data_IF_263514484563
#
_entry.id   IF_263514484563
#
_cell.length_a   1.000
_cell.length_b   1.000
_cell.length_c   1.000
_cell.angle_alpha   90.00
_cell.angle_beta   90.00
_cell.angle_gamma   90.00
#
_symmetry.space_group_name_H-M   'P 1'
#
loop_
_entity.id
_entity.type
_entity.pdbx_description
1 polymer ?
#
# COMPACT_ATOMS: atom_id res chain seq x y z
N UNK A 1 1.22 -2.01 -5.51
CA UNK A 1 0.58 -3.06 -5.75
C UNK A 1 0.90 -3.48 -7.75
N UNK A 2 1.16 -4.66 -7.75
CA UNK A 2 0.79 -5.00 -9.20
C UNK A 2 0.06 -6.17 -9.42
N UNK A 3 -0.44 -6.48 -10.84
CA UNK A 3 -1.27 -7.71 -11.10
C UNK A 3 -0.47 -9.25 -10.65
N UNK A 4 -1.00 -10.08 -10.71
CA UNK A 4 -1.14 -11.54 -10.53
C UNK A 4 -0.13 -11.71 -8.83
N UNK A 5 0.68 -12.45 -8.85
CA UNK A 5 0.97 -12.95 -7.51
C UNK A 5 2.22 -11.85 -7.12
N UNK A 6 2.49 -11.71 -5.83
CA UNK A 6 3.92 -10.82 -5.27
C UNK A 6 5.16 -10.78 -5.63
N UNK A 7 5.63 -12.23 -6.25
CA UNK A 7 6.81 -12.52 -6.58
C UNK A 7 7.63 -11.74 -7.66
N UNK A 8 6.75 -10.92 -8.69
CA UNK A 8 6.61 -9.97 -9.82
C UNK A 8 7.42 -8.68 -8.91
N UNK A 9 7.08 -8.42 -7.87
CA UNK A 9 7.37 -7.33 -7.04
C UNK A 9 8.41 -7.42 -6.40
N UNK A 10 8.79 -8.63 -5.73
CA UNK A 10 9.61 -9.19 -4.54
C UNK A 10 10.70 -8.88 -5.74
N UNK A 11 10.82 -9.60 -6.71
CA UNK A 11 12.10 -9.80 -7.17
C UNK A 11 12.46 -8.49 -7.97
N UNK A 12 11.81 -7.24 -8.32
CA UNK A 12 11.84 -6.21 -8.92
C UNK A 12 11.63 -6.15 -10.65
N UNK A 13 10.95 -7.74 -10.59
CA UNK A 13 10.65 -8.27 -12.13
C UNK A 13 10.02 -6.62 -12.97
N UNK A 14 8.70 -6.40 -11.86
CA UNK A 14 7.94 -4.93 -12.54
C UNK A 14 7.84 -3.95 -11.50
N UNK A 15 7.84 -2.88 -12.03
CA UNK A 15 7.37 -1.28 -11.09
C UNK A 15 5.96 -1.49 -10.90
N UNK A 16 5.34 -1.29 -9.65
CA UNK A 16 4.47 -1.46 -9.12
C UNK A 16 3.54 -0.30 -8.96
N UNK A 17 2.13 -0.17 -9.03
CA UNK A 17 2.01 1.18 -8.63
C UNK A 17 2.09 1.39 -7.30
N UNK A 18 2.27 2.71 -6.52
CA UNK A 18 2.40 3.06 -5.74
C UNK A 18 1.46 4.32 -5.39
N UNK A 19 0.99 3.71 -3.72
CA UNK A 19 0.52 5.22 -2.82
C UNK A 19 0.84 5.32 -1.55
N UNK A 20 0.34 6.93 -1.64
CA UNK A 20 0.98 7.49 -0.41
C UNK A 20 0.16 7.61 0.47
N UNK A 21 -0.25 6.98 1.62
CA UNK A 21 -1.00 7.58 2.42
C UNK A 21 -0.96 8.57 3.69
N UNK A 22 -1.58 9.79 3.72
CA UNK A 22 -1.43 10.26 5.28
C UNK A 22 -2.11 9.42 6.04
N UNK A 23 -1.41 8.90 7.60
CA UNK A 23 -1.85 8.32 8.69
C UNK A 23 -2.96 8.93 9.41
N UNK A 24 -3.33 10.18 8.90
CA UNK A 24 -4.04 11.29 10.13
C UNK A 24 -5.39 11.42 9.60
N UNK A 25 -5.23 11.62 8.51
CA UNK A 25 -7.09 11.91 7.85
C UNK A 25 -7.01 10.88 7.18
N UNK A 26 -6.48 9.64 6.72
CA UNK A 26 -6.68 8.34 5.88
C UNK A 26 -7.11 8.66 4.80
N UNK A 27 -6.49 9.57 3.92
CA UNK A 27 -6.52 9.92 2.48
C UNK A 27 -5.00 9.55 1.48
N UNK A 28 -5.12 9.32 0.75
CA UNK A 28 -4.20 9.07 -0.49
C UNK A 28 -3.79 10.34 -0.93
N UNK A 29 -2.54 10.87 -0.56
CA UNK A 29 -1.54 12.10 -1.04
C UNK A 29 -0.64 11.80 -2.15
N UNK A 30 -0.72 10.59 -2.00
CA UNK A 30 -0.11 10.62 -3.90
C UNK A 30 -0.25 9.12 -4.58
N UNK A 31 -0.23 9.73 -5.81
CA UNK A 31 -0.81 7.83 -6.48
C UNK A 31 0.11 8.17 -7.69
N UNK A 32 1.02 6.76 -7.78
CA UNK A 32 1.78 6.56 -9.23
C UNK A 32 1.06 5.38 -9.86
N UNK A 33 1.17 5.11 -10.98
CA UNK A 33 0.65 4.17 -12.05
C UNK A 33 1.47 3.88 -12.97
N UNK A 34 1.79 2.43 -12.77
CA UNK A 34 3.03 2.14 -13.30
C UNK A 34 2.48 0.79 -14.33
N UNK A 35 3.50 1.24 -15.31
CA UNK A 35 3.28 0.14 -16.58
C UNK A 35 4.05 -1.49 -15.96
N UNK A 36 2.79 -2.04 -15.71
CA UNK A 36 2.74 -3.36 -15.15
C UNK A 36 2.54 -4.05 -16.51
N UNK A 37 3.66 -4.75 -16.98
CA UNK A 37 3.71 -5.53 -18.11
C UNK A 37 3.94 -7.29 -17.96
N UNK A 38 4.21 -7.75 -16.66
CA UNK A 38 4.32 -9.07 -16.29
C UNK A 38 3.73 -9.25 -15.34
N UNK A 39 2.74 -10.35 -15.44
CA UNK A 39 2.65 -10.90 -14.01
C UNK A 39 2.48 -12.38 -13.88
N UNK A 40 3.07 -12.83 -12.35
CA UNK A 40 3.31 -14.07 -11.94
C UNK A 40 1.88 -15.16 -12.00
N UNK A 41 1.66 -15.73 -12.18
CA UNK A 41 0.58 -16.46 -12.02
C UNK A 41 0.88 -18.16 -11.32
N UNK A 42 -0.07 -18.67 -10.79
CA UNK A 42 -0.28 -20.18 -10.85
C UNK A 42 0.10 -20.91 -11.97
N UNK A 43 1.03 -22.17 -12.16
CA UNK A 43 0.84 -22.27 -13.49
C UNK A 43 -0.04 -23.86 -13.74
N UNK A 44 -1.50 -23.95 -14.60
CA UNK A 44 -2.29 -24.80 -13.68
C UNK A 44 -1.58 -26.18 -14.56
N UNK A 45 -1.22 -26.52 -15.41
CA UNK A 45 -0.43 -27.49 -16.19
C UNK A 45 0.60 -28.27 -15.46
N UNK A 46 1.65 -27.18 -14.71
CA UNK A 46 2.75 -28.24 -14.03
C UNK A 46 2.88 -27.93 -12.60
N UNK A 47 2.06 -27.10 -12.11
CA UNK A 47 2.24 -26.31 -10.76
C UNK A 47 3.08 -25.62 -10.48
N UNK A 48 3.12 -25.17 -9.33
CA UNK A 48 4.21 -23.93 -9.46
C UNK A 48 3.82 -22.78 -10.08
N UNK A 49 4.49 -21.67 -9.94
CA UNK A 49 4.51 -20.31 -11.14
C UNK A 49 4.92 -19.92 -12.09
N UNK A 50 4.57 -19.06 -13.21
CA UNK A 50 5.09 -18.68 -14.17
C UNK A 50 4.70 -17.50 -14.18
N UNK A 51 5.50 -16.71 -15.33
CA UNK A 51 5.13 -15.30 -15.13
C UNK A 51 4.63 -15.11 -16.90
N UNK A 52 3.45 -14.62 -16.99
CA UNK A 52 3.42 -14.03 -18.11
C UNK A 52 2.59 -12.49 -18.73
N UNK A 53 2.59 -12.36 -19.78
CA UNK A 53 2.51 -10.63 -20.26
C UNK A 53 1.32 -10.73 -19.43
N UNK A 54 1.10 -9.77 -19.29
CA UNK A 54 -0.04 -8.50 -19.01
C UNK A 54 -0.90 -8.30 -19.86
N UNK A 55 -2.52 -8.32 -19.97
CA UNK A 55 -2.87 -8.10 -21.35
C UNK A 55 -2.84 -6.32 -21.57
N UNK A 56 -2.55 -5.98 -22.59
CA UNK A 56 -1.97 -4.29 -22.67
C UNK A 56 -2.63 -3.33 -22.38
N UNK A 57 -4.57 -3.67 -22.08
CA UNK A 57 -5.10 -2.61 -21.59
C UNK A 57 -5.37 -2.51 -19.94
N UNK A 58 -4.75 -3.83 -19.60
CA UNK A 58 -4.13 -3.61 -17.87
C UNK A 58 -2.79 -3.60 -17.46
N UNK A 59 -2.54 -2.86 -18.42
CA UNK A 59 -0.76 -2.78 -17.87
C UNK A 59 -0.78 -1.98 -17.31
N UNK A 60 -1.38 -0.50 -18.00
CA UNK A 60 -1.21 0.90 -17.19
C UNK A 60 -2.51 1.22 -16.45
N UNK A 61 -3.40 0.12 -16.02
CA UNK A 61 -4.83 0.35 -14.91
C UNK A 61 -4.06 0.36 -13.87
N UNK A 62 -4.94 0.68 -12.84
CA UNK A 62 -4.69 0.78 -11.37
C UNK A 62 -5.02 -0.28 -10.91
N UNK A 63 -4.29 -1.27 -9.94
CA UNK A 63 -4.72 -2.78 -10.25
C UNK A 63 -5.35 -2.69 -8.83
N UNK A 64 -5.05 -1.60 -8.25
CA UNK A 64 -6.26 -1.54 -7.11
C UNK A 64 -7.67 -0.27 -6.85
N UNK A 65 -8.70 -1.13 -5.82
CA UNK A 65 -9.55 -0.17 -5.85
C UNK A 65 -9.87 0.95 -4.90
N UNK A 66 -9.88 2.07 -4.58
CA UNK A 66 -10.02 3.03 -3.89
C UNK A 66 -10.35 2.39 -2.11
N UNK A 67 -11.07 1.60 -2.34
CA UNK A 67 -12.04 0.34 -1.14
C UNK A 67 -10.76 -0.06 -0.73
N UNK A 68 -10.39 -0.60 -1.52
CA UNK A 68 -8.90 -1.93 -0.98
C UNK A 68 -8.11 -1.07 -0.47
N UNK A 69 -7.51 -0.22 -0.70
CA UNK A 69 -6.77 1.05 -0.31
C UNK A 69 -6.99 1.47 1.24
N UNK A 70 -7.92 1.60 1.13
CA UNK A 70 -8.68 1.88 2.36
C UNK A 70 -8.69 1.01 3.33
N UNK A 71 -8.72 -0.21 3.13
CA UNK A 71 -8.58 -1.43 3.84
C UNK A 71 -7.49 -2.08 4.32
N UNK A 72 -6.77 -1.90 3.43
CA UNK A 72 -5.13 -2.18 3.71
C UNK A 72 -4.47 -1.35 4.44
N UNK A 73 -5.03 0.04 4.49
CA UNK A 73 -4.42 1.23 5.27
C UNK A 73 -4.94 1.35 6.61
N UNK A 74 -6.37 0.41 6.56
CA UNK A 74 -6.36 -0.15 7.97
C UNK A 74 -6.35 -1.18 8.77
N UNK A 75 -5.83 -2.08 8.24
CA UNK A 75 -5.46 -3.30 8.33
C UNK A 75 -3.68 -3.02 8.89
N UNK A 76 -3.20 -1.82 7.85
CA UNK A 76 -1.61 -1.62 8.54
C UNK A 76 -1.23 -1.23 9.60
N UNK A 77 -2.42 -0.14 9.86
CA UNK A 77 -2.54 0.94 11.07
C UNK A 77 -2.55 0.16 12.63
N UNK A 78 -3.49 -1.37 12.10
CA UNK A 78 -3.81 -2.27 13.51
C UNK A 78 -2.62 -2.93 13.65
N UNK A 79 -1.90 -3.60 12.76
CA UNK A 79 -0.69 -4.15 12.83
C UNK A 79 0.69 -3.27 13.02
N UNK A 80 0.71 -2.10 12.80
CA UNK A 80 1.40 -1.35 13.44
C UNK A 80 1.20 -0.54 14.68
N UNK A 81 -0.06 -0.40 15.22
CA UNK A 81 -0.32 -0.66 16.60
C UNK A 81 -0.72 -1.84 17.78
N UNK A 82 -0.35 -2.90 17.17
CA UNK A 82 0.04 -4.09 17.93
C UNK A 82 1.85 -4.16 18.04
N UNK A 83 2.12 -3.91 16.99
CA UNK A 83 3.51 -4.38 17.06
C UNK A 83 4.59 -3.10 17.74
N UNK A 84 3.41 -2.15 18.00
CA UNK A 84 4.04 -0.38 18.68
C UNK A 84 5.46 0.25 17.51
N UNK A 85 5.84 -0.42 16.37
CA UNK A 85 6.66 -0.34 15.69
C UNK A 85 6.30 0.09 14.49
N UNK A 86 6.50 0.63 13.74
CA UNK A 86 6.80 0.41 12.00
C UNK A 86 7.13 -0.77 11.33
N UNK A 87 6.21 -1.63 10.73
CA UNK A 87 5.86 -2.74 10.09
C UNK A 87 5.99 -2.65 8.24
N UNK A 88 7.04 -3.81 7.96
CA UNK A 88 6.61 -4.41 6.58
C UNK A 88 5.87 -5.11 6.51
N UNK A 89 4.89 -4.81 5.24
CA UNK A 89 3.78 -5.76 5.69
C UNK A 89 3.76 -6.22 3.78
N UNK A 90 3.51 -7.60 3.55
CA UNK A 90 3.38 -8.41 2.79
C UNK A 90 1.56 -8.54 2.69
N UNK A 91 1.07 -8.26 1.32
CA UNK A 91 -0.76 -8.73 1.30
C UNK A 91 -1.00 -9.03 -0.34
N UNK A 92 -2.15 -9.93 -0.33
CA UNK A 92 -2.60 -10.35 -1.54
C UNK A 92 -4.20 -10.26 -1.50
N UNK A 93 -4.66 -9.57 -2.53
CA UNK A 93 -5.99 -10.01 -3.15
C UNK A 93 -6.51 -11.02 -3.51
N UNK A 94 -7.61 -11.18 -3.26
CA UNK A 94 -8.25 -12.32 -4.04
C UNK A 94 -9.68 -11.64 -4.85
N UNK A 95 -9.44 -11.45 -5.98
CA UNK A 95 -10.39 -11.21 -6.88
C UNK A 95 -11.71 -12.50 -7.00
N UNK A 96 -11.36 -13.24 -6.55
CA UNK A 96 -12.89 -14.50 -6.67
C UNK A 96 -13.79 -14.09 -5.35
N UNK A 97 -13.10 -13.47 -4.32
CA UNK A 97 -13.70 -13.57 -3.24
C UNK A 97 -14.43 -11.70 -2.56
N UNK A 98 -15.48 -11.41 -2.28
CA UNK A 98 -15.51 -10.74 -2.50
C UNK A 98 -15.51 -9.36 -1.36
N UNK A 99 -15.35 -8.32 -1.84
CA UNK A 99 -15.36 -6.86 -0.64
C UNK A 99 -15.61 -7.37 0.50
N UNK A 100 -15.67 -6.74 1.76
CA UNK A 100 -13.72 -6.86 2.32
C UNK A 100 -13.19 -8.09 2.52
N UNK A 101 -13.60 -9.43 2.19
CA UNK A 101 -13.00 -10.64 3.00
C UNK A 101 -12.30 -10.72 1.67
N UNK A 102 -12.05 -10.49 0.63
CA UNK A 102 -10.67 -10.78 -0.52
C UNK A 102 -9.31 -10.42 0.05
N UNK A 103 -9.09 -9.89 1.38
CA UNK A 103 -8.00 -9.11 1.79
C UNK A 103 -7.15 -10.03 2.88
N UNK A 104 -5.97 -10.31 2.28
CA UNK A 104 -5.14 -10.83 3.19
C UNK A 104 -3.64 -10.26 3.71
N UNK A 105 -3.24 -10.37 4.86
CA UNK A 105 -1.97 -10.05 5.13
C UNK A 105 -0.82 -11.23 5.17
N UNK A 106 -0.10 -11.80 4.02
CA UNK A 106 1.14 -12.63 3.93
C UNK A 106 1.73 -12.76 4.97
N UNK A 107 2.55 -11.81 5.35
CA UNK A 107 3.43 -11.14 6.03
C UNK A 107 3.54 -10.23 6.62
N UNK A 108 3.81 -10.20 7.91
CA UNK A 108 4.01 -8.66 8.81
C UNK A 108 5.71 -8.84 9.46
N UNK A 109 6.52 -7.78 9.16
CA UNK A 109 7.80 -7.87 9.90
C UNK A 109 8.37 -6.52 10.22
N UNK A 110 8.86 -6.45 11.30
CA UNK A 110 9.82 -4.82 11.50
C UNK A 110 10.18 -4.06 10.83
N UNK A 111 9.77 -2.96 9.63
CA UNK A 111 11.03 -2.57 8.89
C UNK A 111 12.30 -2.03 9.01
N UNK A 112 13.35 -2.35 8.74
CA UNK A 112 14.68 -2.56 9.73
C UNK A 112 15.30 -1.12 9.38
N UNK A 113 14.88 -0.27 8.83
CA UNK A 113 15.58 1.25 8.64
C UNK A 113 14.54 2.53 9.80
N UNK A 114 13.60 2.55 9.98
CA UNK A 114 12.91 2.93 10.63
C UNK A 114 12.07 2.80 11.89
N UNK A 115 12.74 1.56 12.06
CA UNK A 115 12.31 0.73 13.75
C UNK A 115 13.74 1.00 14.27
N UNK A 116 14.67 0.74 13.64
CA UNK A 116 15.52 1.21 14.68
C UNK A 116 16.00 2.74 15.06
N UNK A 117 15.01 3.61 13.91
CA UNK A 117 15.29 5.03 14.75
C UNK A 117 14.36 5.43 15.75
N UNK A 118 15.46 5.93 16.87
CA UNK A 118 14.34 6.12 17.82
C UNK A 118 13.56 7.31 17.50
N UNK A 119 11.97 7.00 18.00
CA UNK A 119 10.92 8.20 18.13
C UNK A 119 11.29 9.61 18.75
N UNK A 120 11.56 10.44 18.11
CA UNK A 120 11.84 12.03 18.47
C UNK A 120 10.19 12.56 18.37
N UNK A 121 9.24 12.81 19.27
CA UNK A 121 8.23 13.43 19.37
C UNK A 121 8.82 14.73 18.04
N UNK A 122 7.68 14.17 16.92
CA UNK A 122 7.49 15.29 16.03
C UNK A 122 6.84 16.21 16.06
N UNK A 123 6.12 16.57 17.36
CA UNK A 123 5.63 17.74 17.93
C UNK A 123 6.44 18.58 18.32
N UNK A 124 7.21 19.50 17.83
CA UNK A 124 7.60 20.92 18.69
C UNK A 124 6.28 21.34 19.47
N UNK A 125 6.21 21.63 20.38
CA UNK A 125 5.21 22.33 21.05
C UNK A 125 3.81 22.18 20.96
N UNK A 126 3.11 22.14 19.41
CA UNK A 126 2.13 21.98 18.71
C UNK A 126 1.28 20.94 19.16
N UNK A 127 0.67 20.79 19.44
CA UNK A 127 -0.95 19.60 19.55
C UNK A 127 -1.42 19.38 17.87
N UNK A 128 -1.97 18.44 17.96
CA UNK A 128 -2.38 17.62 16.78
C UNK A 128 -3.74 18.77 16.20
N UNK A 129 -4.27 19.44 16.57
CA UNK A 129 -5.31 20.76 16.46
C UNK A 129 -4.75 21.42 15.90
N UNK A 130 -3.54 21.92 16.50
CA UNK A 130 -2.78 23.17 15.85
C UNK A 130 -2.28 22.89 14.05
N UNK A 131 -2.11 21.67 13.86
CA UNK A 131 -1.14 21.44 12.98
C UNK A 131 -2.16 21.37 11.90
N UNK A 132 -3.39 20.66 12.66
CA UNK A 132 -4.64 20.38 10.92
C UNK A 132 -5.63 21.92 10.76
N UNK A 133 -4.99 22.81 12.03
CA UNK A 133 -5.83 23.91 11.55
C UNK A 133 -4.92 24.78 10.37
N UNK A 134 -3.32 24.83 10.65
CA UNK A 134 -2.40 25.30 10.12
C UNK A 134 -2.70 24.72 8.49
N UNK A 135 -3.14 23.23 8.29
CA UNK A 135 -3.34 22.61 6.94
C UNK A 135 -4.40 23.60 6.57
N UNK A 136 -5.77 23.32 7.03
CA UNK A 136 -6.65 24.19 6.81
C UNK A 136 -7.01 25.61 6.18
N UNK A 137 -5.95 26.31 7.19
CA UNK A 137 -5.81 27.82 6.61
C UNK A 137 -5.02 28.00 5.15
N UNK A 138 -3.92 27.22 5.26
CA UNK A 138 -2.94 26.92 4.10
C UNK A 138 -4.07 26.85 2.76
N UNK A 139 -5.05 25.79 2.66
CA UNK A 139 -5.66 25.44 1.66
C UNK A 139 -7.48 26.77 1.56
N UNK A 140 -7.54 27.66 2.49
CA UNK A 140 -7.97 28.63 2.50
C UNK A 140 -7.35 30.13 1.50
N UNK A 141 -6.76 29.97 1.35
CA UNK A 141 -5.85 30.81 0.33
C UNK A 141 -7.03 30.74 -0.87
N UNK A 142 -7.79 31.71 -1.18
CA UNK A 142 -8.82 31.80 -2.44
C UNK A 142 -8.22 33.49 -2.54
N UNK A 143 -7.82 33.45 -4.19
CA UNK A 143 -7.27 34.72 -4.72
C UNK A 143 -7.62 36.13 -4.05
#
# INVERSE_FOLDING_TARGET
GSWGLGETVVSGTVTPDKFVIDKVIMEISERTISRKHIQCIYNPDGGGTIDTDVREDLQTKCCLEDQEIRELVRMAKKIEDHYGRPMDIEWAIDKDIPFPQNIFIVQARPETVWSQKKREPKIGEKSGYQLLMEQAMKRIKIP
#
